data_IF_390466768195
#
_entry.id   IF_390466768195
#
_cell.length_a   1.000
_cell.length_b   1.000
_cell.length_c   1.000
_cell.angle_alpha   90.00
_cell.angle_beta   90.00
_cell.angle_gamma   90.00
#
_symmetry.space_group_name_H-M   'P 1'
#
loop_
_entity.id
_entity.type
_entity.pdbx_description
1 polymer ?
#
# COMPACT_ATOMS: atom_id res chain seq x y z
N UNK A 1 -8.69 -17.35 -5.19
CA UNK A 1 -7.39 -16.55 -5.10
C UNK A 1 -7.70 -15.31 -4.79
N UNK A 2 -6.79 -14.69 -3.51
CA UNK A 2 -7.28 -13.53 -3.05
C UNK A 2 -6.04 -12.38 -3.38
N UNK A 3 -6.39 -10.95 -3.15
CA UNK A 3 -6.01 -10.12 -3.87
C UNK A 3 -4.66 -9.88 -3.76
N UNK A 4 -4.16 -10.45 -2.51
CA UNK A 4 -2.91 -11.00 -1.91
C UNK A 4 -1.98 -11.54 -2.97
N UNK A 5 -2.30 -12.45 -2.90
CA UNK A 5 -1.79 -13.61 -3.90
C UNK A 5 -1.32 -13.21 -5.09
N UNK A 6 -2.44 -12.20 -6.03
CA UNK A 6 -2.38 -11.73 -6.93
C UNK A 6 -1.43 -10.64 -7.64
N UNK A 7 -0.78 -9.91 -6.54
CA UNK A 7 -0.44 -8.62 -6.29
C UNK A 7 1.13 -9.46 -6.25
N UNK A 8 1.21 -10.39 -5.30
CA UNK A 8 2.51 -11.50 -5.40
C UNK A 8 2.69 -11.92 -6.71
N UNK A 9 1.78 -12.62 -6.93
CA UNK A 9 2.51 -13.65 -8.66
C UNK A 9 2.50 -12.43 -9.42
N UNK A 10 2.15 -11.07 -9.71
CA UNK A 10 2.10 -10.38 -10.80
C UNK A 10 3.62 -9.34 -10.34
N UNK A 11 4.13 -9.16 -9.02
CA UNK A 11 5.69 -8.49 -8.86
C UNK A 11 6.39 -9.27 -9.22
N UNK A 12 6.22 -10.74 -8.70
CA UNK A 12 7.18 -11.94 -9.50
C UNK A 12 7.32 -11.76 -10.38
N UNK A 13 6.50 -12.16 -11.40
CA UNK A 13 6.21 -12.30 -13.09
C UNK A 13 7.58 -11.40 -13.41
N UNK A 14 7.62 -10.23 -12.66
CA UNK A 14 8.06 -8.67 -13.10
C UNK A 14 9.33 -8.54 -12.96
N UNK A 15 9.80 -9.48 -11.88
CA UNK A 15 10.87 -9.48 -11.14
C UNK A 15 11.37 -8.09 -10.53
N UNK A 16 10.33 -7.73 -9.82
CA UNK A 16 9.94 -6.40 -8.76
C UNK A 16 10.57 -6.96 -7.44
N UNK A 17 11.63 -6.06 -7.23
CA UNK A 17 12.03 -6.88 -6.03
C UNK A 17 11.29 -6.15 -4.54
N UNK A 18 10.54 -6.78 -3.97
CA UNK A 18 9.66 -6.22 -2.20
C UNK A 18 10.80 -7.12 -1.08
N UNK A 19 9.82 -6.39 -0.46
CA UNK A 19 9.89 -7.06 0.95
C UNK A 19 8.61 -6.85 1.58
N UNK A 20 8.50 -8.00 1.95
CA UNK A 20 6.79 -8.13 3.43
C UNK A 20 7.53 -7.61 4.78
N UNK A 21 6.98 -6.43 5.40
CA UNK A 21 7.42 -6.40 6.92
C UNK A 21 5.96 -6.65 7.63
N UNK A 22 5.94 -7.81 8.37
CA UNK A 22 5.01 -7.89 9.17
C UNK A 22 4.63 -7.16 10.32
N UNK A 23 3.52 -6.69 10.61
CA UNK A 23 2.95 -5.90 12.49
C UNK A 23 2.10 -6.28 12.63
N UNK A 24 1.15 -6.06 13.48
CA UNK A 24 0.08 -5.75 14.21
C UNK A 24 -0.66 -5.56 13.34
N UNK A 25 -2.09 -5.62 13.65
CA UNK A 25 -3.28 -4.62 12.82
C UNK A 25 -3.95 -3.90 13.67
N UNK A 26 -3.32 -2.66 13.20
CA UNK A 26 -3.82 -1.23 13.30
C UNK A 26 -5.21 -1.02 12.80
N UNK A 27 -5.32 0.95 12.99
CA UNK A 27 -6.50 1.55 12.80
C UNK A 27 -6.84 2.52 11.75
N UNK A 28 -5.31 3.21 11.55
CA UNK A 28 -5.01 4.52 10.51
C UNK A 28 -3.10 3.94 10.15
N UNK A 29 -3.04 4.43 8.98
CA UNK A 29 -1.66 4.56 8.25
C UNK A 29 -0.71 5.08 9.40
N UNK A 30 -0.67 6.10 9.91
CA UNK A 30 0.38 5.62 10.99
C UNK A 30 0.54 5.39 12.23
N UNK A 31 -0.20 4.74 12.87
CA UNK A 31 -0.30 3.62 13.28
C UNK A 31 0.38 2.58 12.40
N UNK A 32 0.21 2.32 11.25
CA UNK A 32 0.77 0.98 11.02
C UNK A 32 1.92 1.25 10.57
N UNK A 33 1.90 2.79 10.13
CA UNK A 33 4.05 3.23 9.99
C UNK A 33 4.93 2.60 11.28
N UNK A 34 4.19 3.11 12.24
CA UNK A 34 5.19 3.11 13.15
C UNK A 34 4.96 1.65 13.73
N UNK A 35 3.76 0.81 13.98
CA UNK A 35 4.08 -0.64 13.88
C UNK A 35 4.89 -1.54 13.33
N UNK A 36 4.75 -0.96 12.10
CA UNK A 36 5.70 -1.40 10.96
C UNK A 36 7.36 -0.69 11.21
N UNK A 37 7.87 -0.10 11.91
CA UNK A 37 8.80 0.78 12.13
C UNK A 37 9.43 1.58 10.74
N UNK A 38 8.52 1.80 10.04
CA UNK A 38 8.45 2.69 8.56
C UNK A 38 8.41 4.62 9.42
N UNK A 39 9.32 5.05 9.09
CA UNK A 39 9.43 6.49 8.78
C UNK A 39 7.47 7.08 8.25
N UNK A 40 7.14 8.31 8.54
CA UNK A 40 6.01 7.90 8.43
C UNK A 40 5.47 9.04 7.37
N UNK A 41 6.37 9.43 6.89
CA UNK A 41 6.84 10.34 5.52
C UNK A 41 6.92 9.11 4.26
N UNK A 42 7.05 7.78 4.61
CA UNK A 42 7.46 6.68 3.82
C UNK A 42 6.57 5.76 3.85
N UNK A 43 5.38 6.18 4.17
CA UNK A 43 3.89 4.87 4.16
C UNK A 43 3.23 5.95 2.93
N UNK A 44 2.72 5.57 2.00
CA UNK A 44 2.20 6.01 1.22
C UNK A 44 0.64 5.46 1.75
N UNK A 45 -0.39 6.48 1.31
CA UNK A 45 -1.56 6.65 1.83
C UNK A 45 -2.37 6.95 0.41
N UNK A 46 -3.23 5.89 -0.75
CA UNK A 46 -3.58 5.64 -1.55
C UNK A 46 -4.83 7.12 -1.06
N UNK A 47 -5.33 8.29 -1.79
CA UNK A 47 -6.74 8.93 -2.38
C UNK A 47 -6.89 8.38 -3.45
N UNK A 48 -8.54 8.44 -3.36
CA UNK A 48 -9.38 8.26 -5.05
C UNK A 48 -10.47 9.45 -4.71
N UNK A 49 -9.83 10.32 -5.47
CA UNK A 49 -11.19 11.57 -6.27
C UNK A 49 -11.67 11.29 -7.15
N UNK A 50 -12.73 11.82 -7.32
CA UNK A 50 -13.66 11.89 -8.38
C UNK A 50 -14.32 13.12 -8.83
N UNK A 51 -14.45 13.81 -10.29
CA UNK A 51 -14.40 14.99 -10.58
C UNK A 51 -15.43 14.30 -11.92
N UNK A 52 -16.43 15.48 -12.99
CA UNK A 52 -16.94 15.17 -13.89
C UNK A 52 -16.13 14.24 -15.16
N UNK A 53 -14.68 14.78 -14.43
CA UNK A 53 -13.52 13.90 -15.83
C UNK A 53 -13.13 12.26 -15.38
N UNK A 54 -13.61 11.88 -13.85
CA UNK A 54 -13.46 11.22 -13.72
C UNK A 54 -12.73 10.34 -12.48
N UNK A 55 -11.98 9.26 -12.33
CA UNK A 55 -11.71 9.13 -11.15
C UNK A 55 -9.77 9.41 -10.90
N UNK A 56 -9.38 9.66 -10.25
CA UNK A 56 -8.06 10.05 -10.07
C UNK A 56 -7.81 9.32 -8.83
N UNK A 57 -6.10 8.62 -9.00
CA UNK A 57 -5.73 8.31 -7.50
C UNK A 57 -4.92 9.20 -7.20
N UNK A 58 -4.35 9.74 -5.94
CA UNK A 58 -3.24 10.40 -5.48
C UNK A 58 -2.71 9.68 -4.38
N UNK A 59 -1.20 9.67 -4.51
CA UNK A 59 -0.12 9.32 -3.25
C UNK A 59 0.32 10.69 -2.45
N UNK A 60 -0.23 10.49 -1.27
CA UNK A 60 0.26 10.66 -0.35
C UNK A 60 1.16 10.68 0.86
#
# INVERSE_FOLDING_TARGET
>A
MHIADRVRDYLNQRGVTYGLIVHPQTRCSQESAEAAHVPGDRLVKPVVLEDDNGYLMVVL
#
